data_IF_804674347256
#
_entry.id   IF_804674347256
#
_cell.length_a   1.000
_cell.length_b   1.000
_cell.length_c   1.000
_cell.angle_alpha   90.00
_cell.angle_beta   90.00
_cell.angle_gamma   90.00
#
_symmetry.space_group_name_H-M   'P 1'
#
loop_
_entity.id
_entity.type
_entity.pdbx_description
1 polymer ?
#
# COMPACT_ATOMS: atom_id res chain seq x y z
N UNK A 1 14.30 -29.52 -12.48
CA UNK A 1 12.98 -29.40 -12.77
C UNK A 1 12.41 -27.83 -12.32
N UNK A 2 11.93 -27.83 -14.01
CA UNK A 2 11.59 -26.10 -14.70
C UNK A 2 10.11 -26.54 -14.93
N UNK A 3 9.37 -25.33 -14.06
CA UNK A 3 7.58 -25.68 -14.11
C UNK A 3 7.53 -24.05 -15.11
N UNK A 4 6.38 -24.24 -15.81
CA UNK A 4 6.29 -22.73 -16.74
C UNK A 4 4.80 -22.74 -16.62
N UNK A 5 3.89 -21.78 -16.33
CA UNK A 5 2.71 -21.08 -16.01
C UNK A 5 1.83 -22.19 -17.47
N UNK A 6 2.21 -22.37 -18.85
CA UNK A 6 1.54 -22.59 -19.72
C UNK A 6 1.67 -24.23 -20.40
N UNK A 7 2.93 -24.54 -19.79
CA UNK A 7 3.16 -26.33 -19.73
C UNK A 7 2.39 -27.02 -18.81
N UNK A 8 2.36 -26.49 -17.62
CA UNK A 8 1.87 -27.23 -16.09
C UNK A 8 1.52 -26.12 -15.01
N UNK A 9 0.22 -26.05 -15.34
CA UNK A 9 -1.06 -25.06 -14.93
C UNK A 9 -0.84 -25.00 -13.12
N UNK A 10 -1.05 -26.66 -12.88
CA UNK A 10 -1.58 -26.82 -11.45
C UNK A 10 -0.36 -27.00 -10.76
N UNK A 11 0.95 -27.43 -11.00
CA UNK A 11 2.18 -27.02 -10.62
C UNK A 11 2.45 -25.90 -10.41
N UNK A 12 2.84 -24.99 -11.01
CA UNK A 12 2.98 -23.66 -10.90
C UNK A 12 2.32 -23.12 -10.08
N UNK A 13 0.58 -23.32 -10.06
CA UNK A 13 0.06 -22.71 -9.09
C UNK A 13 0.21 -23.23 -8.01
N UNK A 14 0.48 -24.45 -7.15
CA UNK A 14 0.48 -24.90 -6.58
C UNK A 14 2.09 -24.56 -5.95
N UNK A 15 2.77 -24.42 -6.34
CA UNK A 15 4.29 -24.10 -6.19
C UNK A 15 3.92 -22.50 -6.20
N UNK A 16 3.09 -21.76 -6.46
CA UNK A 16 2.94 -20.14 -5.95
C UNK A 16 2.28 -20.09 -4.24
N UNK A 17 1.20 -21.43 -4.65
CA UNK A 17 0.35 -21.09 -3.25
C UNK A 17 1.01 -22.08 -1.66
N UNK A 18 2.41 -22.73 -2.09
CA UNK A 18 2.59 -23.61 -1.10
C UNK A 18 3.54 -22.99 0.08
N UNK A 19 3.92 -21.66 -0.24
CA UNK A 19 4.64 -20.91 0.86
C UNK A 19 5.67 -21.70 1.38
N UNK A 20 6.44 -22.15 0.22
CA UNK A 20 7.83 -22.78 0.63
C UNK A 20 7.87 -24.31 1.30
N UNK A 21 6.57 -24.66 2.01
CA UNK A 21 5.75 -25.91 2.35
C UNK A 21 6.41 -27.10 1.82
N UNK A 22 5.77 -27.01 0.53
CA UNK A 22 6.09 -28.39 -0.45
C UNK A 22 7.30 -28.08 -1.17
N UNK A 23 7.80 -27.07 -1.75
CA UNK A 23 9.14 -26.89 -2.66
C UNK A 23 10.15 -25.81 -2.17
N UNK A 24 11.28 -26.28 -2.38
CA UNK A 24 12.43 -25.20 -2.42
C UNK A 24 12.74 -24.53 -3.98
N UNK A 25 12.36 -23.38 -3.66
CA UNK A 25 12.38 -22.56 -5.37
C UNK A 25 13.88 -21.72 -5.54
N UNK A 26 14.54 -22.54 -6.39
CA UNK A 26 16.36 -22.24 -7.10
C UNK A 26 16.15 -20.79 -7.79
N UNK A 27 15.23 -21.04 -8.62
CA UNK A 27 15.20 -19.79 -9.50
C UNK A 27 14.17 -19.30 -10.29
N UNK A 28 13.71 -18.04 -9.86
CA UNK A 28 12.27 -17.70 -10.66
C UNK A 28 12.65 -16.51 -11.96
N UNK A 29 11.64 -16.76 -12.67
CA UNK A 29 11.90 -15.77 -13.91
C UNK A 29 10.17 -14.54 -14.08
N UNK A 30 10.51 -13.25 -13.73
CA UNK A 30 9.26 -12.54 -13.30
C UNK A 30 9.17 -11.84 -14.81
N UNK A 31 8.11 -11.53 -15.27
CA UNK A 31 8.05 -10.69 -16.21
C UNK A 31 7.94 -8.88 -15.53
N UNK A 32 8.42 -7.87 -16.12
CA UNK A 32 8.57 -6.93 -15.51
C UNK A 32 8.42 -5.81 -16.91
N UNK A 33 7.69 -5.04 -15.98
CA UNK A 33 7.21 -3.99 -17.00
C UNK A 33 8.51 -2.52 -16.62
N UNK A 34 8.86 -1.77 -17.41
CA UNK A 34 9.59 -0.64 -17.60
C UNK A 34 8.86 0.13 -16.36
N UNK A 35 10.26 1.25 -16.25
CA UNK A 35 9.92 2.12 -14.91
C UNK A 35 9.11 3.27 -15.31
N UNK A 36 7.98 3.98 -14.59
CA UNK A 36 7.40 4.58 -14.73
C UNK A 36 7.20 5.26 -13.60
N UNK A 37 6.75 7.15 -13.52
CA UNK A 37 6.73 7.47 -12.74
C UNK A 37 5.57 7.69 -11.99
N UNK A 38 5.86 7.95 -10.99
CA UNK A 38 4.48 8.42 -10.09
C UNK A 38 4.03 9.53 -9.24
N UNK A 39 3.14 10.19 -8.94
CA UNK A 39 2.53 10.92 -8.53
C UNK A 39 1.86 10.34 -7.14
N UNK A 40 2.33 10.96 -6.13
CA UNK A 40 1.66 10.41 -4.84
C UNK A 40 1.06 11.74 -4.18
N UNK A 41 -0.26 11.49 -4.06
CA UNK A 41 -0.86 13.07 -3.53
C UNK A 41 -1.48 12.13 -1.90
N UNK A 42 -0.47 12.99 -0.85
CA UNK A 42 -0.82 12.53 0.35
C UNK A 42 -1.61 13.15 1.31
N UNK A 43 -2.50 12.85 2.03
CA UNK A 43 -3.47 13.81 2.05
C UNK A 43 -4.45 13.23 3.85
N UNK A 44 -4.09 14.19 4.92
CA UNK A 44 -5.15 13.46 6.17
C UNK A 44 -6.72 13.75 6.77
N UNK A 45 -7.56 12.93 6.71
CA UNK A 45 -8.93 12.29 6.33
C UNK A 45 -9.40 11.70 8.12
N UNK A 46 -10.53 11.56 8.65
CA UNK A 46 -11.18 11.35 9.70
C UNK A 46 -11.32 9.57 9.35
N UNK A 47 -10.96 8.69 9.95
CA UNK A 47 -11.38 7.75 10.15
C UNK A 47 -12.97 7.15 9.63
N UNK A 48 -13.76 7.93 9.83
CA UNK A 48 -15.29 7.46 9.66
C UNK A 48 -15.45 8.03 7.65
N UNK A 49 -14.68 8.91 7.93
CA UNK A 49 -14.78 9.87 6.11
C UNK A 49 -14.46 8.85 5.45
N UNK A 50 -13.28 8.05 5.60
CA UNK A 50 -12.72 6.80 4.84
C UNK A 50 -13.70 5.76 4.75
N UNK A 51 -14.39 5.26 6.23
CA UNK A 51 -15.06 3.90 5.49
C UNK A 51 -16.29 4.15 5.24
N UNK A 52 -17.00 4.95 5.38
CA UNK A 52 -18.14 5.48 4.69
C UNK A 52 -18.27 5.61 3.19
N UNK A 53 -16.47 6.29 2.76
CA UNK A 53 -16.10 6.17 1.07
C UNK A 53 -15.50 5.18 0.72
N UNK A 54 -15.00 4.52 1.35
CA UNK A 54 -13.85 3.95 0.92
C UNK A 54 -13.94 3.54 -1.09
N UNK A 55 -14.93 2.99 -0.94
CA UNK A 55 -15.21 2.20 -2.58
C UNK A 55 -15.26 3.88 -3.13
N UNK A 56 -15.58 5.18 -2.91
CA UNK A 56 -15.21 6.33 -4.07
C UNK A 56 -13.77 6.73 -4.20
N UNK A 57 -12.49 6.49 -3.11
CA UNK A 57 -11.17 6.47 -3.05
C UNK A 57 -10.70 5.77 -3.50
N UNK A 58 -10.98 4.22 -3.52
CA UNK A 58 -10.11 2.90 -4.38
C UNK A 58 -10.59 3.08 -6.05
N UNK A 59 -11.92 3.64 -5.96
CA UNK A 59 -11.94 3.99 -7.89
C UNK A 59 -11.47 5.22 -8.50
N UNK A 60 -11.23 6.02 -7.63
CA UNK A 60 -10.90 7.14 -8.05
C UNK A 60 -9.80 7.31 -8.23
N UNK A 61 -8.41 6.38 -8.20
CA UNK A 61 -7.02 5.80 -8.11
C UNK A 61 -6.74 4.73 -8.69
N UNK A 62 -5.48 4.75 -9.82
CA UNK A 62 -4.87 4.00 -10.04
C UNK A 62 -4.25 2.45 -8.41
N UNK A 63 -3.98 3.45 -7.52
CA UNK A 63 -3.34 3.01 -6.35
C UNK A 63 -3.96 3.48 -5.05
N UNK A 64 -4.19 2.78 -4.14
CA UNK A 64 -4.43 3.72 -3.07
C UNK A 64 -3.72 2.72 -1.68
N UNK A 65 -3.66 3.87 -0.71
CA UNK A 65 -3.14 3.27 0.34
C UNK A 65 -3.52 3.87 1.56
N UNK A 66 -4.10 3.41 2.50
CA UNK A 66 -4.32 4.14 3.76
C UNK A 66 -3.56 3.59 4.93
N UNK A 67 -3.17 4.49 5.55
CA UNK A 67 -2.23 4.86 7.38
C UNK A 67 -3.11 5.50 8.33
N UNK A 68 -3.79 4.09 9.26
CA UNK A 68 -4.63 4.55 9.84
C UNK A 68 -4.14 4.60 11.95
N UNK A 69 -4.04 6.14 11.82
CA UNK A 69 -3.41 6.26 13.36
C UNK A 69 -4.31 6.08 14.30
N UNK A 70 -4.83 5.12 15.00
CA UNK A 70 -5.80 4.79 15.89
C UNK A 70 -5.60 6.24 16.90
N UNK A 71 -4.43 6.55 17.61
CA UNK A 71 -4.11 7.23 18.69
C UNK A 71 -5.06 8.71 18.09
N UNK A 72 -5.40 9.21 17.56
CA UNK A 72 -5.86 10.73 16.76
C UNK A 72 -6.99 10.19 15.78
N UNK A 73 -7.45 8.91 15.55
CA UNK A 73 -8.40 8.52 14.69
C UNK A 73 -8.25 8.85 13.32
N UNK A 74 -7.22 9.84 12.90
CA UNK A 74 -6.88 10.20 12.05
C UNK A 74 -6.60 8.73 10.53
N UNK A 75 -6.84 8.99 9.16
CA UNK A 75 -6.24 8.21 8.13
C UNK A 75 -4.97 9.18 7.10
N UNK A 76 -4.10 8.89 7.26
CA UNK A 76 -3.42 9.20 6.01
C UNK A 76 -3.51 8.54 4.44
N UNK A 77 -3.77 9.41 3.51
CA UNK A 77 -4.63 8.83 2.54
C UNK A 77 -3.16 9.13 1.47
N UNK A 78 -2.56 8.03 0.78
CA UNK A 78 -2.20 7.88 -0.21
C UNK A 78 -2.13 7.58 -1.60
N UNK A 79 -2.70 8.59 -2.31
CA UNK A 79 -2.95 8.46 -3.81
C UNK A 79 -2.48 8.61 -4.54
N UNK A 80 -2.08 7.51 -5.47
CA UNK A 80 -1.12 7.07 -6.45
C UNK A 80 -1.42 6.89 -7.89
N UNK A 81 -0.60 7.50 -9.08
CA UNK A 81 -1.33 7.56 -10.39
C UNK A 81 0.01 7.78 -11.27
N UNK A 82 -0.12 7.25 -12.33
CA UNK A 82 0.50 7.33 -13.31
C UNK A 82 1.07 8.62 -13.49
N UNK A 83 2.27 9.45 -13.95
CA UNK A 83 2.27 10.68 -14.28
C UNK A 83 3.19 11.04 -15.08
N UNK A 84 3.82 12.09 -16.30
CA UNK A 84 5.09 12.19 -17.09
C UNK A 84 5.86 13.79 -16.13
N UNK A 85 5.04 14.31 -15.22
CA UNK A 85 5.36 15.37 -14.78
C UNK A 85 7.12 14.99 -14.13
N UNK A 86 7.41 16.46 -14.48
CA UNK A 86 9.25 16.01 -14.14
C UNK A 86 8.89 16.09 -11.95
N UNK A 87 10.52 14.84 -11.78
CA UNK A 87 10.60 14.92 -10.56
C UNK A 87 10.44 16.01 -9.56
N UNK A 88 9.80 16.00 -8.24
CA UNK A 88 9.51 16.80 -7.79
C UNK A 88 9.32 16.14 -6.36
N UNK A 89 10.51 16.70 -5.49
CA UNK A 89 10.73 16.08 -4.09
C UNK A 89 9.31 17.33 -3.51
N UNK A 90 8.73 17.00 -2.98
CA UNK A 90 8.37 17.57 -1.27
C UNK A 90 8.53 16.13 -0.68
N UNK A 91 9.86 16.98 0.86
CA UNK A 91 10.00 16.09 1.76
C UNK A 91 8.66 15.63 2.36
N UNK A 92 8.62 14.11 2.61
CA UNK A 92 7.63 13.88 3.28
C UNK A 92 8.18 13.32 4.78
N UNK A 93 7.79 13.60 5.73
CA UNK A 93 8.32 13.55 6.76
C UNK A 93 8.04 12.38 7.03
N UNK A 94 7.26 11.31 6.31
CA UNK A 94 6.48 10.26 6.72
C UNK A 94 7.28 8.79 6.48
N UNK A 95 8.29 9.56 5.57
CA UNK A 95 9.36 7.88 5.20
C UNK A 95 10.18 7.66 6.77
N UNK A 96 9.73 7.94 7.82
CA UNK A 96 10.68 7.76 9.28
C UNK A 96 9.50 6.63 9.87
N UNK A 97 10.07 5.57 9.80
CA UNK A 97 9.86 4.60 10.64
C UNK A 97 9.48 4.30 11.70
N UNK A 98 9.69 5.76 12.87
CA UNK A 98 9.35 6.20 14.28
C UNK A 98 8.83 6.80 14.69
N UNK A 99 7.23 6.19 14.38
CA UNK A 99 6.55 6.37 15.06
C UNK A 99 5.73 5.41 16.20
N UNK A 100 6.26 5.87 17.31
CA UNK A 100 5.71 5.34 18.71
C UNK A 100 4.65 5.85 18.91
N UNK A 101 3.56 5.43 19.65
CA UNK A 101 1.86 5.71 19.74
C UNK A 101 2.00 7.22 20.54
N UNK A 102 3.18 7.71 21.48
CA UNK A 102 3.29 8.71 21.85
C UNK A 102 3.07 10.05 21.16
N UNK A 103 4.90 9.91 20.16
CA UNK A 103 4.55 10.99 19.37
C UNK A 103 3.81 10.77 18.12
N UNK A 104 2.74 9.66 17.86
CA UNK A 104 1.23 9.74 16.86
C UNK A 104 0.77 10.89 16.81
N UNK A 105 0.49 12.01 17.95
CA UNK A 105 -0.81 13.16 17.76
C UNK A 105 0.29 14.25 17.38
N UNK A 106 1.23 14.54 17.80
CA UNK A 106 2.55 15.64 17.51
C UNK A 106 2.59 15.31 16.14
N UNK A 107 3.60 14.36 15.41
CA UNK A 107 3.68 13.49 14.19
C UNK A 107 2.58 13.67 13.11
N UNK A 108 1.37 13.09 13.53
CA UNK A 108 0.07 13.40 12.93
C UNK A 108 -0.31 15.08 12.99
N UNK A 109 -0.43 15.85 13.33
CA UNK A 109 -0.16 17.61 13.54
C UNK A 109 0.72 18.45 12.71
N UNK A 110 1.91 17.54 12.64
CA UNK A 110 3.22 18.55 11.74
C UNK A 110 2.91 18.53 10.68
N UNK A 111 2.27 16.83 10.50
CA UNK A 111 2.04 16.67 9.04
C UNK A 111 0.81 16.12 8.62
N UNK A 112 -0.15 17.48 9.22
CA UNK A 112 -1.35 17.57 8.30
C UNK A 112 -1.93 17.91 7.51
N UNK A 113 -0.67 18.90 6.80
CA UNK A 113 -0.54 19.33 5.42
C UNK A 113 -0.85 18.63 4.26
N UNK A 114 -1.13 18.56 3.08
CA UNK A 114 -1.28 17.84 1.85
C UNK A 114 0.41 17.71 1.29
N UNK A 115 0.83 16.32 1.19
CA UNK A 115 1.98 16.50 0.84
C UNK A 115 2.26 15.94 -0.83
N UNK A 116 3.00 15.88 -1.87
CA UNK A 116 2.64 15.53 -3.40
C UNK A 116 4.66 15.26 -3.99
N UNK A 117 4.29 13.94 -3.85
CA UNK A 117 5.38 13.97 -4.18
C UNK A 117 5.61 12.73 -5.50
N UNK A 118 6.64 13.23 -6.32
CA UNK A 118 6.30 12.68 -7.94
C UNK A 118 8.39 11.92 -7.77
N UNK A 119 8.19 10.19 -8.20
CA UNK A 119 9.06 9.43 -8.35
C UNK A 119 8.84 8.19 -9.14
N UNK A 120 10.30 7.48 -8.97
CA UNK A 120 10.00 6.53 -9.87
C UNK A 120 9.29 5.51 -8.83
N UNK A 121 8.18 4.43 -9.78
CA UNK A 121 7.41 3.52 -9.15
C UNK A 121 8.08 2.57 -8.47
N UNK A 122 9.61 2.44 -8.23
CA UNK A 122 10.12 1.43 -7.28
C UNK A 122 10.58 1.86 -6.05
N UNK A 123 10.63 3.52 -5.85
CA UNK A 123 10.53 4.45 -5.08
C UNK A 123 9.36 4.99 -4.20
N UNK A 124 8.22 4.44 -4.81
CA UNK A 124 7.12 5.16 -4.31
C UNK A 124 6.53 3.98 -3.65
N UNK A 125 7.10 2.45 -4.84
CA UNK A 125 6.00 1.39 -3.68
C UNK A 125 6.84 0.92 -2.67
N UNK A 126 8.23 0.44 -2.92
CA UNK A 126 9.02 0.19 -1.72
C UNK A 126 9.10 0.79 -0.33
N UNK A 127 8.12 0.68 0.52
CA UNK A 127 8.64 1.12 1.98
C UNK A 127 8.59 -0.44 2.90
N UNK A 128 9.78 -0.23 3.57
CA UNK A 128 10.07 -1.51 4.75
C UNK A 128 8.86 -1.53 6.01
N UNK A 129 8.22 -2.57 6.00
CA UNK A 129 7.33 -2.57 7.20
C UNK A 129 6.88 -3.89 7.72
N UNK A 130 6.86 -4.77 8.55
CA UNK A 130 6.81 -5.89 9.62
C UNK A 130 5.30 -5.53 10.10
N UNK A 131 4.62 -6.45 9.36
CA UNK A 131 3.13 -5.97 9.84
C UNK A 131 2.75 -7.33 9.95
N UNK A 132 1.19 -7.86 10.48
CA UNK A 132 0.45 -8.81 10.20
C UNK A 132 -0.12 -8.60 9.19
N UNK A 133 -0.65 -9.23 7.80
CA UNK A 133 -1.47 -8.97 6.93
C UNK A 133 -2.36 -10.11 6.46
N UNK A 134 -3.67 -9.80 5.83
CA UNK A 134 -4.54 -10.14 5.81
C UNK A 134 -5.35 -9.62 4.38
N UNK A 135 -5.44 -10.44 3.43
CA UNK A 135 -6.52 -10.58 2.34
C UNK A 135 -7.90 -10.79 2.21
N UNK A 136 -8.58 -9.65 2.07
CA UNK A 136 -10.06 -9.51 2.19
C UNK A 136 -10.47 -9.23 0.67
N UNK A 137 -10.97 -9.96 0.23
CA UNK A 137 -12.61 -9.56 -1.09
C UNK A 137 -12.55 -8.30 -1.17
N UNK A 138 -12.51 -7.78 -2.18
CA UNK A 138 -13.62 -6.42 -1.74
C UNK A 138 -14.80 -6.30 -1.52
N UNK A 139 -15.37 -7.24 -2.26
CA UNK A 139 -17.29 -7.38 -2.08
C UNK A 139 -17.74 -7.39 -1.18
N UNK A 140 -16.20 -8.21 -0.16
CA UNK A 140 -17.28 -9.19 0.90
C UNK A 140 -16.69 -7.74 2.12
N UNK A 141 -16.04 -6.80 1.92
CA UNK A 141 -15.88 -5.74 2.93
C UNK A 141 -16.91 -4.87 3.52
N UNK A 142 -16.93 -5.58 4.74
CA UNK A 142 -18.08 -5.13 5.51
C UNK A 142 -17.76 -3.19 5.68
N UNK A 143 -19.11 -2.83 5.74
CA UNK A 143 -18.54 -1.24 5.88
C UNK A 143 -18.41 -0.99 7.46
N UNK A 144 -18.17 -1.82 8.52
CA UNK A 144 -18.32 -1.85 9.55
C UNK A 144 -16.89 -2.71 10.10
N UNK A 145 -16.21 -3.73 9.13
CA UNK A 145 -14.92 -4.33 9.70
C UNK A 145 -13.69 -3.27 9.90
N UNK A 146 -13.43 -2.18 9.26
CA UNK A 146 -12.91 -1.20 9.34
C UNK A 146 -12.33 -0.89 11.18
N UNK A 147 -13.42 -1.32 12.07
CA UNK A 147 -13.73 -0.74 13.64
C UNK A 147 -12.28 -1.93 13.80
N UNK A 148 -11.58 -2.54 13.48
CA UNK A 148 -10.43 -3.57 14.21
C UNK A 148 -9.75 -2.57 14.77
N UNK A 149 -10.19 -1.63 15.95
CA UNK A 149 -9.67 -1.41 16.95
C UNK A 149 -10.11 -0.90 18.30
N UNK A 150 -10.65 -1.66 19.02
CA UNK A 150 -11.42 -0.91 20.70
C UNK A 150 -10.52 -1.97 21.46
#
# INVERSE_FOLDING_TARGET
MTCLRNEQPELFIATLCGLGCTVIILTVQLEVEHVFRLKDVQSSRTSDNIVDNLAEFVHSVEHVRFWWIAATHTVKCSMVNRTHEVWSNSSSLWASQIMNTLTGRFVAWLSSGNVTLIDDSHTIFNYPQYTTEWAIPFQNVPKRSLRVSK
#
